data_IF_004474462719
#
_entry.id   IF_004474462719
#
_cell.length_a   1.000
_cell.length_b   1.000
_cell.length_c   1.000
_cell.angle_alpha   90.00
_cell.angle_beta   90.00
_cell.angle_gamma   90.00
#
_symmetry.space_group_name_H-M   'P 1'
#
loop_
_entity.id
_entity.type
_entity.pdbx_description
1 polymer ?
#
# COMPACT_ATOMS: atom_id res chain seq x y z
N UNK A 1 3.42 -0.12 21.86
CA UNK A 1 4.07 1.33 21.89
C UNK A 1 4.19 2.14 20.45
N UNK A 2 4.00 2.90 20.40
CA UNK A 2 4.14 3.49 18.82
C UNK A 2 5.74 3.48 18.94
N UNK A 3 6.37 3.66 19.22
CA UNK A 3 7.99 3.73 19.18
C UNK A 3 8.49 2.19 18.41
N UNK A 4 7.61 1.12 18.76
CA UNK A 4 8.46 -0.27 17.94
C UNK A 4 6.82 -0.72 17.15
N UNK A 5 6.31 0.19 17.24
CA UNK A 5 5.39 -0.05 15.49
C UNK A 5 6.39 1.02 14.66
N UNK A 6 7.19 1.90 14.46
CA UNK A 6 7.94 2.80 13.76
C UNK A 6 8.63 2.07 13.59
N UNK A 7 9.92 1.76 14.39
CA UNK A 7 11.12 0.59 14.17
C UNK A 7 10.60 -0.70 13.65
N UNK A 8 9.59 -1.60 13.64
CA UNK A 8 9.02 -2.54 12.78
C UNK A 8 8.85 -2.31 10.98
N UNK A 9 7.78 -0.88 11.49
CA UNK A 9 7.83 -0.53 9.42
C UNK A 9 9.03 0.01 9.06
N UNK A 10 9.98 0.99 9.77
CA UNK A 10 11.35 1.20 9.12
C UNK A 10 12.22 -0.08 8.77
N UNK A 11 12.24 -0.99 9.57
CA UNK A 11 12.94 -2.17 9.25
C UNK A 11 12.12 -2.95 8.14
N UNK A 12 10.91 -3.21 8.43
CA UNK A 12 10.09 -3.64 6.70
C UNK A 12 10.59 -2.77 5.27
N UNK A 13 10.63 -1.66 5.96
CA UNK A 13 10.61 -0.55 4.00
C UNK A 13 12.55 -0.66 3.74
N UNK A 14 13.25 -0.73 4.70
CA UNK A 14 14.36 -0.84 4.55
C UNK A 14 14.93 -2.31 3.95
N UNK A 15 14.16 -3.74 4.64
CA UNK A 15 14.38 -5.20 4.08
C UNK A 15 13.36 -5.59 3.79
N UNK A 16 12.29 -5.39 3.86
CA UNK A 16 11.18 -5.92 2.17
C UNK A 16 10.60 -4.89 1.45
N UNK A 17 10.52 -3.91 1.60
CA UNK A 17 9.98 -3.37 0.54
C UNK A 17 11.08 -2.40 -0.76
N UNK A 18 12.14 -2.31 0.09
CA UNK A 18 13.91 -2.23 -0.68
C UNK A 18 13.82 -3.70 -0.93
N UNK A 19 13.57 -3.98 -2.53
CA UNK A 19 14.01 -5.31 -2.95
C UNK A 19 15.52 -5.69 -2.38
N UNK A 20 15.57 -6.95 -1.73
CA UNK A 20 17.22 -6.91 -1.16
C UNK A 20 17.98 -7.59 -2.59
N UNK A 21 19.05 -6.70 -3.03
CA UNK A 21 19.73 -7.12 -4.02
C UNK A 21 20.26 -8.70 -3.88
N UNK A 22 20.19 -8.77 -2.59
CA UNK A 22 21.08 -10.01 -2.25
C UNK A 22 20.12 -11.41 -2.97
N UNK A 23 18.52 -11.08 -2.82
CA UNK A 23 18.21 -12.15 -3.37
C UNK A 23 17.92 -11.77 -4.85
N UNK A 24 18.11 -10.90 -5.43
CA UNK A 24 18.13 -11.06 -6.84
C UNK A 24 19.50 -11.43 -7.57
N UNK A 25 20.31 -11.96 -6.96
CA UNK A 25 21.35 -13.29 -6.92
C UNK A 25 21.34 -14.39 -7.81
N UNK A 26 21.56 -14.26 -8.82
CA UNK A 26 21.31 -15.44 -9.81
C UNK A 26 21.43 -16.49 -9.71
N UNK A 27 22.03 -16.76 -8.33
CA UNK A 27 22.80 -18.18 -7.99
C UNK A 27 21.76 -18.33 -7.25
N UNK A 28 20.71 -17.24 -6.43
CA UNK A 28 19.00 -17.68 -5.87
C UNK A 28 18.39 -18.09 -6.67
N UNK A 29 18.06 -16.78 -7.46
CA UNK A 29 17.34 -17.23 -8.77
C UNK A 29 17.19 -18.77 -9.44
N UNK A 30 17.72 -18.51 -9.56
CA UNK A 30 18.62 -20.29 -10.28
C UNK A 30 18.27 -21.01 -9.91
N UNK A 31 17.94 -21.17 -7.94
CA UNK A 31 17.72 -22.22 -7.39
C UNK A 31 15.89 -22.49 -7.36
N UNK A 32 15.62 -21.14 -7.42
CA UNK A 32 14.01 -20.86 -7.57
C UNK A 32 13.27 -21.21 -8.87
N UNK A 33 13.86 -21.50 -10.05
CA UNK A 33 13.68 -21.16 -11.12
C UNK A 33 12.90 -19.70 -11.67
N UNK A 34 12.43 -19.66 -13.33
CA UNK A 34 11.68 -18.51 -13.78
C UNK A 34 10.53 -17.89 -12.47
N UNK A 35 10.21 -18.61 -11.17
CA UNK A 35 9.44 -18.16 -10.32
C UNK A 35 10.46 -17.14 -9.23
N UNK A 36 11.46 -16.65 -9.43
CA UNK A 36 11.56 -15.83 -7.98
C UNK A 36 11.52 -14.60 -8.07
N UNK A 37 10.75 -14.01 -9.13
CA UNK A 37 10.77 -12.12 -9.17
C UNK A 37 9.29 -12.47 -8.55
N UNK A 38 8.07 -13.55 -9.04
CA UNK A 38 6.40 -13.41 -8.74
C UNK A 38 6.92 -14.52 -7.10
N UNK A 39 7.67 -14.82 -6.43
CA UNK A 39 7.88 -15.23 -5.52
C UNK A 39 7.72 -13.95 -4.13
N UNK A 40 8.81 -13.25 -4.55
CA UNK A 40 9.29 -12.19 -4.19
C UNK A 40 8.18 -10.78 -4.06
N UNK A 41 7.56 -10.85 -5.05
CA UNK A 41 6.62 -9.97 -5.37
C UNK A 41 5.53 -10.20 -4.61
N UNK A 42 4.95 -11.55 -4.91
CA UNK A 42 4.03 -11.93 -3.94
C UNK A 42 4.58 -12.04 -2.34
N UNK A 43 5.32 -12.41 -2.26
CA UNK A 43 5.67 -12.04 -0.64
C UNK A 43 5.30 -11.02 0.16
N UNK A 44 5.99 -9.47 -0.60
CA UNK A 44 5.82 -8.33 -0.26
C UNK A 44 4.48 -8.03 -0.53
N UNK A 45 3.25 -8.08 -1.01
CA UNK A 45 2.12 -8.62 -1.45
C UNK A 45 1.84 -8.87 -0.48
N UNK A 46 1.91 -9.79 0.53
CA UNK A 46 1.40 -10.56 1.36
C UNK A 46 1.71 -9.76 2.71
N UNK A 47 2.98 -9.11 3.16
CA UNK A 47 3.16 -8.60 4.26
C UNK A 47 2.87 -7.41 3.99
N UNK A 48 2.37 -6.44 2.92
CA UNK A 48 2.23 -4.99 2.93
C UNK A 48 0.16 -5.56 3.16
N UNK A 49 -0.21 -6.33 2.35
CA UNK A 49 -1.74 -6.56 3.08
C UNK A 49 -1.66 -6.94 4.44
N UNK A 50 -0.96 -7.61 4.82
CA UNK A 50 -1.17 -7.65 6.71
C UNK A 50 -1.02 -6.13 7.19
N UNK A 51 -0.40 -5.47 6.88
CA UNK A 51 0.02 -3.41 6.86
C UNK A 51 -1.36 -3.01 6.80
N UNK A 52 -1.90 -3.22 5.43
CA UNK A 52 -3.10 -2.99 5.05
C UNK A 52 -4.16 -3.48 5.57
N UNK A 53 -4.59 -4.29 6.44
CA UNK A 53 -5.85 -5.31 7.11
C UNK A 53 -6.37 -3.84 7.89
N UNK A 54 -7.69 -3.86 7.42
CA UNK A 54 -8.80 -3.84 8.27
C UNK A 54 -8.93 -3.47 9.82
N UNK A 55 -8.77 -4.80 10.36
CA UNK A 55 -8.62 -5.45 11.51
C UNK A 55 -7.64 -4.57 11.98
N UNK A 56 -6.42 -4.04 11.72
CA UNK A 56 -5.29 -3.57 12.24
C UNK A 56 -5.42 -1.88 12.22
N UNK A 57 -6.23 -1.77 10.71
CA UNK A 57 -6.29 0.19 11.08
C UNK A 57 -7.40 0.37 11.54
N UNK A 58 -8.70 -0.17 11.87
CA UNK A 58 -9.21 -0.17 12.50
C UNK A 58 -9.18 0.09 14.09
N UNK A 59 -8.27 -0.91 14.38
CA UNK A 59 -7.53 -0.67 16.02
C UNK A 59 -6.37 0.19 16.38
N UNK A 60 -5.89 0.72 14.96
CA UNK A 60 -5.06 2.01 15.07
C UNK A 60 -6.11 2.85 15.49
N UNK A 61 -6.98 3.41 14.36
CA UNK A 61 -7.71 4.45 15.11
C UNK A 61 -8.71 4.12 16.38
N UNK A 62 -8.61 3.18 16.56
CA UNK A 62 -9.30 2.69 17.82
C UNK A 62 -8.47 3.42 19.44
N UNK A 63 -7.38 2.64 19.13
CA UNK A 63 -6.25 3.29 20.24
C UNK A 63 -5.95 4.45 19.93
N UNK A 64 -5.99 5.45 19.11
CA UNK A 64 -5.55 6.62 18.89
C UNK A 64 -6.72 7.55 19.69
N UNK A 65 -7.67 7.18 20.01
CA UNK A 65 -8.77 7.51 20.93
C UNK A 65 -9.07 6.90 22.03
N UNK A 66 -8.13 5.75 22.32
CA UNK A 66 -8.28 5.64 24.32
C UNK A 66 -7.59 5.49 24.74
N UNK A 67 -5.94 5.71 23.89
CA UNK A 67 -4.68 5.96 24.42
C UNK A 67 -3.96 6.84 23.66
N UNK A 68 -4.24 7.95 23.13
CA UNK A 68 -3.56 8.84 22.32
C UNK A 68 -2.29 9.00 22.73
N UNK A 69 -1.70 9.26 23.73
CA UNK A 69 -0.37 9.00 23.75
C UNK A 69 0.71 8.21 23.70
N UNK A 70 0.36 7.15 23.75
CA UNK A 70 1.08 5.66 23.03
C UNK A 70 0.46 4.98 21.95
N UNK A 71 -0.59 6.05 21.10
CA UNK A 71 -0.94 5.24 20.25
C UNK A 71 0.01 5.88 18.56
N UNK A 72 0.00 5.27 17.60
CA UNK A 72 0.75 5.92 16.41
C UNK A 72 -0.42 6.14 15.96
N UNK A 73 -0.52 7.43 15.46
CA UNK A 73 -1.85 8.28 14.47
C UNK A 73 -2.21 7.32 13.44
N UNK A 74 -3.71 7.14 13.22
CA UNK A 74 -3.67 5.90 11.95
C UNK A 74 -3.17 7.07 10.54
N UNK A 75 -3.06 8.63 10.53
CA UNK A 75 -3.18 9.57 9.57
C UNK A 75 -1.38 9.47 9.57
N UNK A 76 -0.48 9.04 10.19
CA UNK A 76 0.59 8.82 10.41
C UNK A 76 1.36 7.76 10.11
N UNK A 77 0.67 6.52 10.52
CA UNK A 77 0.98 5.17 10.34
C UNK A 77 0.34 5.01 8.46
N UNK A 78 -0.46 5.78 7.84
CA UNK A 78 -0.98 5.42 6.55
C UNK A 78 -0.01 6.49 5.84
N UNK A 79 0.71 7.67 5.91
CA UNK A 79 0.98 8.11 5.69
C UNK A 79 3.23 8.05 5.31
N UNK A 80 3.56 6.66 6.72
CA UNK A 80 4.44 6.29 6.58
C UNK A 80 4.66 5.14 5.90
N UNK A 81 3.63 4.11 5.93
CA UNK A 81 3.46 2.76 4.69
C UNK A 81 3.41 3.32 3.35
N UNK A 82 2.97 4.67 3.18
CA UNK A 82 2.48 5.47 1.52
C UNK A 82 4.61 5.25 1.24
N UNK A 83 4.57 6.31 2.24
CA UNK A 83 6.23 6.86 1.77
C UNK A 83 7.38 5.38 1.67
N UNK A 84 6.92 4.42 2.22
CA UNK A 84 7.78 3.13 2.22
C UNK A 84 7.38 2.22 0.84
N UNK A 85 6.24 2.29 0.62
CA UNK A 85 5.98 1.55 -0.72
C UNK A 85 6.42 2.52 -2.41
N UNK A 86 5.74 4.20 -2.18
CA UNK A 86 6.12 4.95 -3.15
C UNK A 86 7.47 5.44 -3.54
N UNK A 87 8.48 5.62 -1.88
CA UNK A 87 9.36 6.11 -2.06
C UNK A 87 9.60 7.61 -3.27
N UNK A 88 10.65 7.95 -3.62
CA UNK A 88 10.34 9.05 -4.84
C UNK A 88 9.91 8.25 -6.48
N UNK A 89 8.64 8.81 -6.20
CA UNK A 89 8.13 8.00 -7.70
C UNK A 89 8.67 7.70 -9.15
N UNK A 90 9.91 8.98 -9.18
CA UNK A 90 10.53 8.74 -10.65
C UNK A 90 11.31 7.79 -10.10
N UNK A 91 11.66 7.38 -9.10
CA UNK A 91 12.98 6.79 -8.97
C UNK A 91 12.98 4.98 -8.61
N UNK A 92 12.27 4.87 -7.93
CA UNK A 92 11.00 3.86 -7.84
C UNK A 92 10.41 2.74 -8.66
N UNK A 93 9.99 3.67 -9.93
CA UNK A 93 9.05 3.19 -11.05
C UNK A 93 10.27 2.46 -11.50
N UNK A 94 11.66 2.70 -11.83
CA UNK A 94 12.40 1.64 -12.59
C UNK A 94 12.98 -0.07 -11.89
N UNK A 95 12.58 0.08 -10.68
CA UNK A 95 12.95 -1.65 -10.05
C UNK A 95 10.89 -1.88 -10.70
N UNK A 96 11.42 -3.29 -11.09
CA UNK A 96 10.73 -3.89 -11.55
C UNK A 96 9.52 -4.46 -10.49
N UNK A 97 10.20 -4.57 -8.92
CA UNK A 97 9.82 -5.24 -7.32
C UNK A 97 9.09 -4.45 -7.08
N UNK A 98 9.55 -3.05 -7.28
CA UNK A 98 8.87 -1.78 -6.51
C UNK A 98 7.13 -1.75 -7.26
N UNK A 99 7.45 -1.86 -8.39
CA UNK A 99 6.29 -1.16 -9.42
C UNK A 99 5.37 -2.07 -9.02
N UNK A 100 5.68 -3.99 -8.79
CA UNK A 100 4.54 -4.53 -7.74
C UNK A 100 4.08 -4.96 -7.02
N UNK A 101 5.53 -4.47 -5.83
CA UNK A 101 4.67 -3.87 -4.49
C UNK A 101 3.57 -2.66 -4.88
N UNK A 102 3.87 -1.63 -5.56
CA UNK A 102 3.23 -0.63 -5.67
C UNK A 102 1.43 -0.87 -6.42
N UNK A 103 1.38 -1.45 -7.28
CA UNK A 103 0.30 -2.12 -7.90
C UNK A 103 -0.52 -3.19 -6.54
N UNK A 104 -0.06 -3.73 -6.27
CA UNK A 104 -0.28 -4.37 -4.63
C UNK A 104 -0.85 -3.50 -3.45
N UNK A 105 0.10 -2.07 -3.22
CA UNK A 105 -0.85 -1.24 -2.84
C UNK A 105 -1.75 -0.63 -2.97
N UNK A 106 -1.91 -0.79 -4.99
CA UNK A 106 -3.76 0.00 -5.40
C UNK A 106 -4.46 -0.95 -5.20
N UNK A 107 -4.35 -2.09 -5.14
CA UNK A 107 -5.14 -3.21 -4.84
C UNK A 107 -5.72 -3.37 -3.53
N UNK A 108 -4.97 -3.29 -2.79
CA UNK A 108 -5.00 -3.13 -1.57
C UNK A 108 -5.94 -2.30 -1.08
N UNK A 109 -5.83 -0.75 -1.42
CA UNK A 109 -6.45 0.40 -1.30
C UNK A 109 -7.66 0.61 -2.15
N UNK A 110 -7.88 -0.05 -3.21
CA UNK A 110 -9.07 -0.11 -3.53
C UNK A 110 -10.14 -0.79 -2.58
N UNK A 111 -9.33 -1.96 -1.99
CA UNK A 111 -10.36 -3.04 -1.69
C UNK A 111 -11.04 -2.42 -0.41
N UNK A 112 -10.01 -1.79 0.33
CA UNK A 112 -10.39 -1.23 1.88
C UNK A 112 -11.53 0.19 1.91
N UNK A 113 -11.09 0.52 -0.07
CA UNK A 113 -12.25 1.42 0.18
C UNK A 113 -13.30 1.04 -0.19
N UNK A 114 -13.56 -0.30 -1.35
CA UNK A 114 -14.91 -0.42 -2.11
C UNK A 114 -15.55 -2.05 -1.32
N UNK A 115 -14.80 -2.33 -0.79
CA UNK A 115 -15.73 -3.66 -0.03
C UNK A 115 -15.63 -4.12 1.51
N UNK A 116 -16.10 -4.72 2.09
CA UNK A 116 -16.39 -5.16 3.24
C UNK A 116 -15.43 -6.00 3.72
N UNK A 117 -14.85 -6.06 5.30
CA UNK A 117 -13.53 -7.61 4.98
C UNK A 117 -14.34 -8.28 5.25
N UNK A 118 -13.94 -9.20 5.22
CA UNK A 118 -14.38 -10.34 5.29
C UNK A 118 -14.78 -10.80 6.60
N UNK A 119 -16.20 -11.73 6.98
CA UNK A 119 -15.89 -12.28 8.41
C UNK A 119 -15.30 -13.57 8.59
N UNK A 120 -14.67 -13.63 9.46
CA UNK A 120 -13.33 -14.23 10.27
C UNK A 120 -13.35 -14.44 11.21
N UNK A 121 -14.60 -15.66 11.75
CA UNK A 121 -15.32 -15.80 13.48
C UNK A 121 -13.62 -16.10 14.57
N UNK A 122 -12.81 -16.91 13.90
CA UNK A 122 -11.82 -16.87 14.91
C UNK A 122 -10.85 -15.42 14.58
N UNK A 123 -10.67 -14.36 14.22
CA UNK A 123 -10.50 -12.85 14.39
C UNK A 123 -11.17 -12.47 15.27
N UNK A 124 -12.56 -12.47 15.64
CA UNK A 124 -13.44 -11.64 16.84
C UNK A 124 -13.87 -10.98 15.37
N UNK A 125 -15.15 -10.03 15.49
CA UNK A 125 -15.93 -9.33 15.15
C UNK A 125 -15.29 -8.38 13.93
N UNK A 126 -16.29 -8.62 13.06
CA UNK A 126 -15.50 -7.88 11.78
C UNK A 126 -15.94 -6.09 11.70
N UNK A 127 -14.46 -5.28 12.02
CA UNK A 127 -14.66 -4.06 12.06
C UNK A 127 -15.69 -3.27 10.99
N UNK A 128 -16.09 -2.01 11.42
CA UNK A 128 -17.14 -1.59 10.47
C UNK A 128 -16.24 0.04 10.25
N UNK A 129 -15.75 -0.66 9.09
CA UNK A 129 -14.39 0.66 8.58
C UNK A 129 -15.16 1.77 7.87
N UNK A 130 -16.35 1.12 7.34
CA UNK A 130 -17.21 2.47 6.77
C UNK A 130 -17.61 3.81 8.19
N UNK A 131 -17.52 3.38 9.24
CA UNK A 131 -17.58 4.60 10.20
C UNK A 131 -16.05 4.67 11.23
N UNK A 132 -15.14 4.84 9.81
CA UNK A 132 -13.95 4.85 10.89
C UNK A 132 -13.21 6.16 9.90
N UNK A 133 -12.35 6.64 10.64
CA UNK A 133 -11.56 7.36 9.73
C UNK A 133 -10.36 6.88 8.51
N UNK A 134 -10.07 5.29 8.76
CA UNK A 134 -9.45 5.18 7.63
C UNK A 134 -9.76 5.04 6.32
N UNK A 135 -11.46 5.05 5.47
CA UNK A 135 -11.58 5.01 4.11
C UNK A 135 -11.59 6.91 3.60
N UNK A 136 -11.57 7.82 4.70
CA UNK A 136 -11.44 9.19 4.12
C UNK A 136 -10.03 9.53 4.24
N UNK A 137 -9.21 9.09 5.19
CA UNK A 137 -7.72 9.32 5.09
C UNK A 137 -7.15 8.48 4.23
N UNK A 138 -7.16 7.48 3.48
CA UNK A 138 -6.45 6.71 2.41
C UNK A 138 -7.25 7.38 1.21
N UNK A 139 -8.62 7.64 0.93
CA UNK A 139 -8.79 8.63 -0.38
C UNK A 139 -7.87 9.72 -0.29
N UNK A 140 -7.38 10.28 0.84
CA UNK A 140 -6.53 11.69 1.20
C UNK A 140 -5.35 11.47 0.33
N UNK A 141 -4.69 10.24 0.70
CA UNK A 141 -3.41 9.42 0.78
C UNK A 141 -4.06 9.18 -0.97
N UNK A 142 -4.57 8.41 -1.22
CA UNK A 142 -4.74 8.46 -3.18
C UNK A 142 -4.66 9.70 -3.78
N UNK A 143 -5.23 10.50 -3.40
CA UNK A 143 -5.20 11.79 -4.08
C UNK A 143 -4.14 12.46 -4.27
N UNK A 144 -3.43 12.45 -3.42
CA UNK A 144 -1.60 13.24 -3.01
C UNK A 144 -0.91 12.21 -4.12
N UNK A 145 -1.25 11.15 -3.91
CA UNK A 145 -0.23 9.99 -4.82
C UNK A 145 -0.21 9.96 -6.33
N UNK A 146 -1.81 10.26 -6.50
CA UNK A 146 -1.78 10.58 -8.23
C UNK A 146 -1.55 12.07 -8.50
N UNK A 147 -1.94 13.12 -7.42
CA UNK A 147 -0.88 14.15 -7.89
C UNK A 147 0.85 13.78 -8.11
N UNK A 148 1.20 13.30 -6.93
CA UNK A 148 2.90 12.97 -7.31
C UNK A 148 3.17 12.02 -8.50
N UNK A 149 2.38 11.03 -8.88
CA UNK A 149 2.42 9.90 -10.64
C UNK A 149 2.43 10.92 -10.97
N UNK A 150 1.59 11.90 -11.39
CA UNK A 150 1.26 12.55 -12.69
C UNK A 150 2.79 13.26 -12.55
N UNK A 151 3.17 13.88 -11.82
CA UNK A 151 4.12 15.19 -11.76
C UNK A 151 5.23 14.35 -11.78
N UNK A 152 5.72 13.14 -11.69
CA UNK A 152 7.13 11.80 -11.75
C UNK A 152 6.90 11.04 -13.34
N UNK A 153 6.01 11.53 -13.49
CA UNK A 153 5.85 10.72 -15.10
C UNK A 153 6.71 10.89 -15.88
N UNK A 154 6.49 12.23 -15.83
CA UNK A 154 7.42 13.13 -17.08
C UNK A 154 9.01 13.10 -17.04
N UNK A 155 9.39 13.60 -15.76
CA UNK A 155 11.04 12.98 -15.18
C UNK A 155 11.33 11.65 -15.18
N UNK A 156 10.46 10.69 -15.73
CA UNK A 156 10.79 9.06 -15.50
C UNK A 156 11.14 8.92 -16.72
N UNK A 157 12.08 7.73 -16.32
CA UNK A 157 12.61 7.48 -18.10
C UNK A 157 11.69 6.89 -18.88
N UNK A 158 12.02 7.01 -20.07
CA UNK A 158 10.93 6.52 -21.20
C UNK A 158 10.31 5.22 -20.73
N UNK A 159 9.50 4.86 -21.56
CA UNK A 159 9.18 3.41 -21.57
C UNK A 159 8.24 3.01 -20.25
N UNK A 160 8.71 1.48 -19.62
CA UNK A 160 7.96 1.20 -19.02
C UNK A 160 7.88 1.60 -17.96
N UNK A 161 8.75 2.79 -17.22
CA UNK A 161 8.86 3.62 -15.78
C UNK A 161 8.03 4.77 -16.09
N UNK A 162 7.74 5.72 -16.88
CA UNK A 162 6.73 6.73 -17.49
C UNK A 162 5.29 5.59 -17.59
N UNK A 163 5.20 4.66 -18.38
CA UNK A 163 3.58 3.96 -18.44
C UNK A 163 3.83 3.53 -17.18
N UNK A 164 4.28 2.88 -16.33
CA UNK A 164 3.67 2.53 -14.90
C UNK A 164 3.11 3.73 -14.20
N UNK A 165 3.80 4.94 -14.10
CA UNK A 165 3.58 6.42 -13.03
C UNK A 165 2.20 6.74 -13.66
N UNK A 166 1.97 6.23 -14.91
CA UNK A 166 0.50 7.32 -16.14
C UNK A 166 -0.51 6.33 -15.51
N UNK A 167 -0.63 4.98 -15.38
CA UNK A 167 -1.10 3.75 -15.02
C UNK A 167 -1.50 4.06 -13.89
N UNK A 168 -1.00 4.55 -12.92
CA UNK A 168 -0.69 4.71 -11.03
C UNK A 168 -1.79 5.61 -10.85
N UNK A 169 -1.68 6.66 -11.68
CA UNK A 169 -2.82 7.66 -11.42
C UNK A 169 -3.94 7.79 -12.43
N UNK A 170 -3.99 6.91 -13.44
CA UNK A 170 -5.07 6.64 -14.19
C UNK A 170 -6.16 5.77 -13.36
N UNK A 171 -5.16 4.48 -12.44
CA UNK A 171 -5.85 3.69 -11.62
C UNK A 171 -6.35 4.21 -10.51
N UNK A 172 -5.77 5.22 -9.64
CA UNK A 172 -6.43 5.97 -8.71
C UNK A 172 -7.58 6.99 -9.14
N UNK A 173 -7.91 7.32 -10.46
CA UNK A 173 -8.91 7.96 -10.95
C UNK A 173 -9.88 7.01 -11.37
N UNK A 174 -9.81 6.16 -11.33
CA UNK A 174 -10.80 4.90 -11.76
C UNK A 174 -11.42 4.35 -10.57
N UNK A 175 -10.61 3.83 -9.56
CA UNK A 175 -11.31 3.86 -8.35
C UNK A 175 -11.83 5.08 -7.65
N UNK A 176 -11.83 6.29 -8.03
CA UNK A 176 -13.15 7.68 -7.93
C UNK A 176 -14.06 7.29 -8.67
N UNK A 177 -14.19 7.15 -10.34
CA UNK A 177 -14.89 7.25 -10.60
C UNK A 177 -16.31 6.08 -10.60
N UNK A 178 -15.46 5.37 -10.36
CA UNK A 178 -15.93 3.97 -10.13
C UNK A 178 -17.70 3.53 -8.93
N UNK A 179 -17.14 4.42 -8.06
CA UNK A 179 -17.72 4.81 -6.78
C UNK A 179 -18.94 6.16 -7.35
N UNK A 180 -18.43 6.96 -7.73
CA UNK A 180 -20.01 7.73 -8.25
C UNK A 180 -20.60 7.53 -9.43
N UNK A 181 -20.35 6.56 -9.99
CA UNK A 181 -20.95 6.00 -10.63
C UNK A 181 -22.21 4.58 -9.66
N UNK A 182 -21.39 4.53 -8.57
CA UNK A 182 -22.45 3.36 -7.80
C UNK A 182 -23.16 3.79 -6.71
N UNK A 183 -23.14 5.51 -6.40
CA UNK A 183 -24.15 6.39 -5.52
C UNK A 183 -25.19 7.30 -6.65
N UNK A 184 -24.84 6.95 -7.64
CA UNK A 184 -25.91 8.05 -8.87
C UNK A 184 -26.92 7.08 -9.20
N UNK A 185 -26.84 5.83 -9.25
CA UNK A 185 -27.56 4.72 -9.30
C UNK A 185 -28.26 4.29 -7.81
N UNK A 186 -28.22 4.58 -7.07
CA UNK A 186 -28.77 4.22 -5.79
C UNK A 186 -29.98 5.07 -5.33
#
# INVERSE_FOLDING_TARGET
PRSEQERALAFLEREVFEAPRWLAHREVLDRVGQSGFEAIARWQGRVLGTLMDARRLARLAELEVVQPEDAWPLADYLAALRAGVWGEPARTARDPYRRALQRAYLEEAESLLTEEPPELSFLGPTPDISRSDVRPLLRSQLRRLAAEARSAAPRAPAGVARAHLEDVAERIDRIFDNRQSTIDNR
#
